data_IF_859394479083
#
_entry.id   IF_859394479083
#
_cell.length_a   1.000
_cell.length_b   1.000
_cell.length_c   1.000
_cell.angle_alpha   90.00
_cell.angle_beta   90.00
_cell.angle_gamma   90.00
#
_symmetry.space_group_name_H-M   'P 1'
#
loop_
_entity.id
_entity.type
_entity.pdbx_description
1 polymer ?
#
# COMPACT_ATOMS: atom_id res chain seq x y z
N UNK A 1 -0.70 -11.06 20.18
CA UNK A 1 0.39 -10.44 19.49
C UNK A 1 -0.51 -9.00 19.10
N UNK A 2 0.68 -7.60 19.35
CA UNK A 2 -0.09 -6.48 18.94
C UNK A 2 0.69 -6.15 17.62
N UNK A 3 -0.01 -5.77 16.93
CA UNK A 3 0.54 -5.02 15.92
C UNK A 3 1.07 -3.67 15.79
N UNK A 4 2.55 -3.61 15.51
CA UNK A 4 3.42 -2.28 15.63
C UNK A 4 3.53 -1.65 14.61
N UNK A 5 3.46 0.26 14.56
CA UNK A 5 3.90 0.72 13.30
C UNK A 5 5.40 1.06 13.66
N UNK A 6 6.16 0.57 12.54
CA UNK A 6 7.73 0.29 12.46
C UNK A 6 7.84 1.83 11.19
N UNK A 7 7.35 2.04 10.61
CA UNK A 7 7.93 3.15 9.47
C UNK A 7 6.63 3.37 8.93
N UNK A 8 6.97 4.88 8.04
CA UNK A 8 6.19 5.35 7.48
C UNK A 8 6.70 6.24 6.44
N UNK A 9 5.99 6.63 5.41
CA UNK A 9 5.91 7.48 4.06
C UNK A 9 4.99 7.72 3.59
N UNK A 10 5.20 9.19 3.03
CA UNK A 10 4.06 9.62 1.97
C UNK A 10 4.79 10.87 0.66
N UNK A 11 3.87 10.88 -0.39
CA UNK A 11 4.42 11.57 -0.95
C UNK A 11 3.70 12.97 -0.60
N UNK A 12 4.16 14.20 -1.15
CA UNK A 12 3.79 15.58 -0.97
C UNK A 12 2.55 15.91 -1.20
N UNK A 13 1.86 16.54 -0.80
CA UNK A 13 0.28 16.78 -0.89
C UNK A 13 0.48 17.85 -1.97
N UNK A 14 -0.18 17.65 -2.89
CA UNK A 14 -0.32 18.66 -4.36
C UNK A 14 -1.13 17.96 -5.75
N UNK A 15 -0.84 18.57 -6.88
CA UNK A 15 -1.74 17.88 -8.00
C UNK A 15 -0.35 17.67 -8.69
N UNK A 16 -0.36 15.79 -8.81
CA UNK A 16 0.56 15.78 -9.00
C UNK A 16 0.14 15.31 -10.75
N UNK A 17 0.38 16.26 -11.67
CA UNK A 17 -0.24 15.99 -13.15
C UNK A 17 0.26 15.40 -14.08
N UNK A 18 2.02 15.25 -13.62
CA UNK A 18 2.77 14.34 -14.64
C UNK A 18 3.43 13.21 -13.41
N UNK A 19 2.54 12.37 -12.62
CA UNK A 19 3.05 11.37 -12.72
C UNK A 19 2.30 10.40 -12.20
N UNK A 20 2.28 9.26 -11.95
CA UNK A 20 1.13 8.17 -12.30
C UNK A 20 1.05 7.72 -10.53
N UNK A 21 0.46 6.65 -10.33
CA UNK A 21 -0.11 6.22 -9.35
C UNK A 21 1.33 5.12 -8.95
N UNK A 22 1.96 4.34 -9.72
CA UNK A 22 2.96 3.49 -9.86
C UNK A 22 4.01 4.27 -9.63
N UNK A 23 4.73 5.66 -9.93
CA UNK A 23 5.66 6.71 -9.35
C UNK A 23 5.14 6.74 -7.94
N UNK A 24 3.92 6.99 -7.67
CA UNK A 24 3.89 7.84 -5.93
C UNK A 24 3.75 6.76 -5.31
N UNK A 25 3.28 5.81 -5.34
CA UNK A 25 3.25 4.42 -4.23
C UNK A 25 5.13 3.95 -4.38
N UNK A 26 5.56 3.74 -5.58
CA UNK A 26 7.26 3.83 -4.92
C UNK A 26 7.79 4.40 -4.35
N UNK A 27 7.25 5.94 -4.84
CA UNK A 27 7.86 6.62 -3.72
C UNK A 27 7.66 6.68 -2.09
N UNK A 28 6.32 6.60 -1.94
CA UNK A 28 6.45 6.41 -0.59
C UNK A 28 5.94 5.05 0.37
N UNK A 29 6.25 3.97 -0.54
CA UNK A 29 7.00 2.92 0.17
C UNK A 29 8.37 2.36 -0.04
N UNK A 30 8.97 2.99 -0.86
CA UNK A 30 10.52 2.97 -0.37
C UNK A 30 10.95 4.16 0.74
N UNK A 31 10.17 5.29 0.63
CA UNK A 31 10.62 5.90 2.42
C UNK A 31 9.82 5.16 3.21
N UNK A 32 8.87 4.55 3.73
CA UNK A 32 8.15 3.66 4.33
C UNK A 32 9.64 2.72 4.68
N UNK A 33 9.77 1.70 3.96
CA UNK A 33 11.23 0.73 4.23
C UNK A 33 12.25 1.66 4.68
N UNK A 34 12.68 2.73 3.89
CA UNK A 34 13.70 3.26 4.84
C UNK A 34 13.68 3.53 6.10
N UNK A 35 12.54 3.82 6.55
CA UNK A 35 12.27 4.44 7.81
C UNK A 35 11.95 3.48 8.49
N UNK A 36 12.16 2.18 8.32
CA UNK A 36 11.46 0.80 8.99
C UNK A 36 13.09 0.11 8.81
N UNK A 37 13.77 0.39 7.94
CA UNK A 37 14.94 -0.26 8.20
C UNK A 37 15.01 -1.59 7.65
N UNK A 38 14.08 -1.47 6.12
CA UNK A 38 13.24 -2.87 5.96
C UNK A 38 13.76 -2.82 4.18
N UNK A 39 14.27 -4.07 3.70
CA UNK A 39 14.26 -4.07 1.96
C UNK A 39 12.99 -4.82 1.99
N UNK A 40 12.54 -4.32 0.39
CA UNK A 40 11.21 -5.20 -0.35
C UNK A 40 11.06 -6.67 -0.02
N UNK A 41 11.65 -7.30 0.01
CA UNK A 41 11.32 -9.01 0.12
C UNK A 41 11.17 -9.25 1.69
N UNK A 42 11.58 -8.22 2.31
CA UNK A 42 11.18 -8.56 3.63
C UNK A 42 10.15 -8.78 4.31
N UNK A 43 9.10 -8.15 3.21
CA UNK A 43 7.17 -7.31 3.34
C UNK A 43 6.78 -9.24 2.64
N UNK A 44 5.74 -9.24 3.75
CA UNK A 44 5.29 -10.78 3.97
C UNK A 44 3.37 -10.28 3.76
N UNK A 45 2.93 -9.01 3.30
CA UNK A 45 1.95 -8.93 2.90
C UNK A 45 1.66 -7.09 2.47
N UNK A 46 0.45 -6.81 1.60
CA UNK A 46 0.05 -5.63 1.33
C UNK A 46 -1.71 -5.47 1.43
N UNK A 47 -1.54 -4.78 2.00
CA UNK A 47 -3.18 -4.30 2.22
C UNK A 47 -3.27 -2.48 1.68
N UNK A 48 -4.07 -2.27 0.27
CA UNK A 48 -3.90 -1.44 -0.48
C UNK A 48 -5.28 -0.78 -0.37
N UNK A 49 -5.57 0.49 0.26
CA UNK A 49 -6.85 1.20 -0.10
C UNK A 49 -6.67 2.02 -0.98
N UNK A 50 -7.55 2.33 -1.71
CA UNK A 50 -7.73 3.48 -3.08
C UNK A 50 -9.54 3.16 -3.44
N UNK A 51 -9.63 4.93 -3.01
CA UNK A 51 -11.36 5.11 -3.55
C UNK A 51 -11.74 5.00 -4.80
N UNK A 52 -10.58 5.92 -5.79
CA UNK A 52 -11.24 6.63 -6.94
C UNK A 52 -10.31 6.17 -7.89
N UNK A 53 -9.26 5.25 -8.07
CA UNK A 53 -8.09 5.15 -9.34
C UNK A 53 -8.95 4.80 -10.15
N UNK A 54 -9.57 3.37 -10.19
CA UNK A 54 -10.27 3.05 -11.28
C UNK A 54 -10.93 3.63 -11.95
N UNK A 55 -12.16 4.71 -11.59
CA UNK A 55 -12.14 5.34 -12.31
C UNK A 55 -11.59 6.14 -13.09
N UNK A 56 -10.26 7.12 -12.51
CA UNK A 56 -9.57 8.04 -12.93
C UNK A 56 -8.53 8.15 -13.84
N UNK A 57 -7.74 6.61 -13.93
CA UNK A 57 -6.77 6.13 -14.48
C UNK A 57 -7.18 4.78 -15.14
N UNK A 58 -8.56 3.84 -15.13
CA UNK A 58 -8.78 3.44 -15.80
C UNK A 58 -8.43 1.55 -15.36
N UNK A 59 -8.19 1.71 -13.84
CA UNK A 59 -7.08 0.93 -13.10
C UNK A 59 -8.48 0.26 -12.31
N UNK A 60 -9.57 -0.56 -12.62
CA UNK A 60 -10.35 -0.92 -11.47
C UNK A 60 -10.43 -2.25 -10.94
N UNK A 61 -9.60 -3.42 -11.41
CA UNK A 61 -9.03 -4.61 -10.67
C UNK A 61 -7.62 -4.31 -10.56
N UNK A 62 -7.43 -5.50 -9.30
CA UNK A 62 -6.06 -5.56 -9.00
C UNK A 62 -5.07 -4.45 -8.80
N UNK A 63 -5.34 -3.14 -8.03
CA UNK A 63 -4.71 -1.93 -8.07
C UNK A 63 -3.76 -2.24 -7.30
N UNK A 64 -3.58 -2.79 -6.10
CA UNK A 64 -2.59 -3.41 -4.92
C UNK A 64 -1.10 -3.85 -5.94
N UNK A 65 -2.09 -4.95 -6.95
CA UNK A 65 -0.86 -5.79 -7.77
C UNK A 65 0.05 -5.19 -8.84
N UNK A 66 -1.04 -4.29 -9.73
CA UNK A 66 -0.29 -3.59 -10.05
C UNK A 66 0.84 -2.76 -9.91
N UNK A 67 0.81 -1.53 -8.87
CA UNK A 67 1.62 -0.82 -8.50
C UNK A 67 2.82 -1.73 -7.97
N UNK A 68 2.21 -2.76 -7.17
CA UNK A 68 3.61 -3.11 -6.54
C UNK A 68 4.15 -3.46 -6.92
N UNK A 69 3.57 -4.20 -7.97
CA UNK A 69 4.86 -5.68 -8.99
C UNK A 69 5.71 -4.72 -9.96
N UNK A 70 5.36 -3.32 -9.90
CA UNK A 70 6.21 -2.41 -10.98
C UNK A 70 7.46 -2.19 -10.22
N UNK A 71 7.22 -1.97 -8.38
CA UNK A 71 8.56 -1.77 -8.05
C UNK A 71 9.18 -2.88 -7.47
N UNK A 72 8.83 -4.31 -8.35
CA UNK A 72 9.47 -5.47 -8.01
C UNK A 72 9.36 -5.92 -6.61
N UNK A 73 8.08 -5.46 -6.04
CA UNK A 73 7.20 -6.56 -4.66
C UNK A 73 5.73 -7.72 -5.53
N UNK A 74 6.47 -8.87 -4.77
CA UNK A 74 5.47 -9.88 -5.44
C UNK A 74 5.08 -11.17 -4.81
N UNK A 75 4.65 -12.11 -4.99
CA UNK A 75 4.70 -13.00 -4.41
C UNK A 75 4.24 -13.17 -3.19
N UNK A 76 3.34 -12.36 -2.32
CA UNK A 76 2.78 -12.15 -1.54
C UNK A 76 1.39 -12.14 -1.22
N UNK A 77 0.85 -11.86 -0.24
CA UNK A 77 -0.70 -11.54 -0.59
C UNK A 77 -1.08 -9.81 -0.37
N UNK A 78 -1.66 -9.58 -1.48
CA UNK A 78 -2.22 -8.32 -1.82
C UNK A 78 -3.57 -8.20 -1.49
N UNK A 79 -3.65 -7.38 -0.74
CA UNK A 79 -5.54 -7.16 -0.45
C UNK A 79 -5.72 -5.77 -0.97
N UNK A 80 -6.67 -5.52 -1.82
CA UNK A 80 -7.28 -4.26 -2.23
C UNK A 80 -8.63 -3.67 -1.54
N UNK A 81 -8.34 -3.03 -1.10
CA UNK A 81 -9.63 -2.58 -0.47
C UNK A 81 -10.46 -1.08 -0.44
N UNK A 82 -11.59 -1.02 -0.83
CA UNK A 82 -12.22 0.42 -1.37
C UNK A 82 -13.64 0.77 -0.10
N UNK A 83 -12.84 1.59 0.36
CA UNK A 83 -13.94 2.23 1.56
C UNK A 83 -14.48 3.90 1.24
N UNK A 84 -14.61 4.23 0.37
CA UNK A 84 -14.35 5.78 -0.08
C UNK A 84 -13.31 6.32 0.43
N UNK A 85 -13.77 7.51 1.41
CA UNK A 85 -12.52 8.05 1.71
C UNK A 85 -11.87 7.62 3.01
N UNK A 86 -12.32 6.31 4.06
CA UNK A 86 -12.11 5.41 4.70
C UNK A 86 -11.24 4.29 4.32
N UNK A 87 -10.68 4.44 2.86
CA UNK A 87 -10.16 3.37 2.39
C UNK A 87 -8.68 2.78 2.76
N UNK A 88 -7.86 3.75 3.58
CA UNK A 88 -6.96 3.62 3.80
C UNK A 88 -6.69 3.09 5.46
N UNK A 89 -7.79 3.43 5.90
CA UNK A 89 -7.75 3.54 7.35
C UNK A 89 -8.19 1.80 7.48
N UNK A 90 -9.32 1.61 6.64
CA UNK A 90 -9.78 0.13 6.63
C UNK A 90 -8.86 -0.63 6.50
N UNK A 91 -8.12 -0.51 5.45
CA UNK A 91 -7.08 -1.29 5.12
C UNK A 91 -5.83 -1.51 6.11
N UNK A 92 -5.56 -0.67 7.13
CA UNK A 92 -4.72 -0.39 8.18
C UNK A 92 -5.37 -1.38 9.33
N UNK A 93 -6.56 -0.49 9.53
CA UNK A 93 -7.47 -1.67 10.29
C UNK A 93 -7.49 -3.23 9.97
N UNK A 94 -7.64 -4.01 8.43
CA UNK A 94 -7.62 -5.20 8.28
C UNK A 94 -6.26 -5.44 8.26
N UNK A 95 -4.66 -5.19 7.84
CA UNK A 95 -3.61 -5.59 8.04
C UNK A 95 -3.17 -6.01 9.96
N UNK A 96 -3.67 -4.69 10.45
CA UNK A 96 -3.17 -5.11 12.26
C UNK A 96 -4.21 -6.55 12.59
N UNK A 97 -4.96 -6.80 12.52
CA UNK A 97 -6.08 -7.49 12.55
C UNK A 97 -5.70 -8.68 12.14
N UNK A 98 -5.11 -9.23 10.76
CA UNK A 98 -4.34 -10.16 10.46
C UNK A 98 -2.88 -10.53 11.23
N UNK A 99 -2.32 -9.45 11.81
CA UNK A 99 -0.63 -9.38 12.52
C UNK A 99 -1.65 -9.94 13.81
N UNK A 100 -2.53 -9.44 14.27
CA UNK A 100 -2.78 -9.85 15.43
C UNK A 100 -3.30 -11.56 15.74
N UNK A 101 -3.89 -11.88 14.59
CA UNK A 101 -4.50 -13.14 14.54
C UNK A 101 -3.35 -14.34 14.38
N UNK A 102 -2.26 -13.69 14.12
CA UNK A 102 -0.79 -14.39 13.33
C UNK A 102 -0.93 -14.73 12.39
N UNK A 103 -1.67 -14.25 11.32
CA UNK A 103 -1.94 -15.19 10.08
C UNK A 103 -0.87 -14.29 9.25
N UNK A 104 -0.02 -13.02 9.65
CA UNK A 104 0.88 -12.85 9.06
C UNK A 104 2.22 -12.33 9.60
#
# INVERSE_FOLDING_TARGET
>A
MKATMIGGGMTAFGKHIDRNLKSMVEEAVMLALKDAGLEKDEIDAAYVGNASQGVLQGQESVRGQVVLHAMGIGGIPIVNLENACASSATALNGAMAMINAGEI
#
